data_IF_750333961099
#
_entry.id   IF_750333961099
#
_cell.length_a   1.000
_cell.length_b   1.000
_cell.length_c   1.000
_cell.angle_alpha   90.00
_cell.angle_beta   90.00
_cell.angle_gamma   90.00
#
_symmetry.space_group_name_H-M   'P 1'
#
loop_
_entity.id
_entity.type
_entity.pdbx_description
1 polymer ?
#
# COMPACT_ATOMS: atom_id res chain seq x y z
N UNK A 1 12.26 17.10 -76.32
CA UNK A 1 12.25 17.46 -75.07
C UNK A 1 13.74 17.98 -75.16
N UNK A 2 13.21 19.07 -74.32
CA UNK A 2 15.12 19.71 -74.27
C UNK A 2 15.59 19.78 -73.16
N UNK A 3 17.06 19.18 -73.20
CA UNK A 3 17.93 18.80 -72.13
C UNK A 3 18.72 19.90 -72.40
N UNK A 4 19.65 20.18 -70.76
CA UNK A 4 20.21 20.91 -70.59
C UNK A 4 21.19 20.20 -69.70
N UNK A 5 22.50 20.39 -70.18
CA UNK A 5 24.03 20.00 -69.53
C UNK A 5 24.87 20.63 -69.25
N UNK A 6 24.91 21.21 -68.05
CA UNK A 6 26.07 21.95 -67.30
C UNK A 6 26.77 21.45 -66.32
N UNK A 7 27.82 21.46 -66.14
CA UNK A 7 28.89 21.35 -64.94
C UNK A 7 28.56 22.08 -63.59
N UNK A 8 28.31 23.07 -63.75
CA UNK A 8 27.20 24.56 -62.52
C UNK A 8 26.75 24.91 -63.08
N UNK A 9 25.40 25.40 -61.99
CA UNK A 9 24.56 26.26 -62.09
C UNK A 9 24.84 27.64 -61.38
N UNK A 10 24.58 28.53 -61.36
CA UNK A 10 24.82 29.57 -60.62
C UNK A 10 23.69 31.12 -61.11
N UNK A 11 23.83 31.57 -60.11
CA UNK A 11 22.72 33.30 -60.13
C UNK A 11 23.19 33.78 -61.82
N UNK A 12 22.44 34.77 -62.39
CA UNK A 12 22.67 35.10 -63.73
C UNK A 12 23.89 35.99 -63.55
N UNK A 13 24.17 36.42 -62.59
CA UNK A 13 25.98 37.38 -62.35
C UNK A 13 26.80 35.79 -62.08
N UNK A 14 26.88 35.19 -61.92
CA UNK A 14 27.68 34.13 -61.88
C UNK A 14 28.58 34.06 -60.55
N UNK A 15 27.57 35.08 -59.45
CA UNK A 15 28.16 35.29 -58.12
C UNK A 15 27.76 34.30 -57.10
N UNK A 16 27.10 33.78 -57.07
CA UNK A 16 25.92 33.01 -56.13
C UNK A 16 24.96 31.94 -56.77
N UNK A 17 24.34 31.03 -55.64
CA UNK A 17 23.06 30.11 -55.73
C UNK A 17 22.14 30.60 -57.14
N UNK A 18 21.89 29.45 -58.00
CA UNK A 18 20.59 29.65 -58.70
C UNK A 18 19.40 30.28 -57.90
N UNK A 19 18.41 30.88 -58.15
CA UNK A 19 16.93 30.73 -57.38
C UNK A 19 15.82 30.36 -58.37
N UNK A 20 14.97 29.34 -57.85
CA UNK A 20 14.04 28.51 -58.65
C UNK A 20 12.85 28.84 -57.53
N UNK A 21 12.35 30.10 -58.39
CA UNK A 21 10.91 30.72 -57.25
C UNK A 21 9.95 29.73 -57.07
N UNK A 22 9.73 29.04 -58.20
CA UNK A 22 8.81 28.00 -58.16
C UNK A 22 9.28 26.25 -58.26
N UNK A 23 10.27 26.69 -57.01
CA UNK A 23 10.75 25.06 -56.69
C UNK A 23 11.52 23.98 -57.85
N UNK A 24 12.32 22.85 -57.41
CA UNK A 24 12.62 21.87 -58.58
C UNK A 24 12.36 20.86 -57.94
N UNK A 25 11.44 20.26 -58.72
CA UNK A 25 11.39 18.84 -59.03
C UNK A 25 12.78 17.41 -59.35
N UNK A 26 13.21 17.47 -58.55
CA UNK A 26 14.29 16.18 -58.39
C UNK A 26 13.81 14.70 -58.42
N UNK A 27 13.76 13.64 -59.89
CA UNK A 27 13.89 12.78 -60.03
C UNK A 27 15.19 11.79 -59.51
N UNK A 28 15.19 11.60 -58.60
CA UNK A 28 16.47 10.94 -57.73
C UNK A 28 16.92 11.31 -56.76
N UNK A 29 18.70 11.42 -56.32
CA UNK A 29 19.15 12.08 -55.46
C UNK A 29 19.36 13.52 -55.32
N UNK A 30 19.06 13.88 -54.42
CA UNK A 30 19.64 15.12 -54.46
C UNK A 30 20.52 15.56 -52.73
N UNK A 31 21.55 15.84 -53.38
CA UNK A 31 22.68 15.83 -52.15
C UNK A 31 23.06 17.75 -52.22
N UNK A 32 23.06 17.81 -50.60
CA UNK A 32 23.23 19.38 -50.61
C UNK A 32 24.27 18.72 -49.02
N UNK A 33 25.02 20.10 -48.90
CA UNK A 33 25.53 20.19 -47.80
C UNK A 33 24.76 20.61 -46.45
N UNK A 34 23.87 21.32 -46.82
CA UNK A 34 22.86 21.60 -46.23
C UNK A 34 21.51 21.63 -46.66
N UNK A 35 20.40 21.93 -45.57
CA UNK A 35 18.82 22.13 -46.33
C UNK A 35 18.50 23.02 -45.30
N UNK A 36 17.92 24.16 -45.69
CA UNK A 36 17.52 25.25 -44.69
C UNK A 36 15.84 25.44 -44.93
N UNK A 37 14.97 25.18 -44.29
CA UNK A 37 13.53 25.18 -44.08
C UNK A 37 13.05 23.94 -43.85
N UNK A 38 11.95 24.02 -43.85
CA UNK A 38 10.62 23.01 -43.71
C UNK A 38 11.12 22.05 -44.91
N UNK A 39 11.16 20.30 -44.13
CA UNK A 39 11.00 19.17 -45.04
C UNK A 39 9.36 18.81 -45.20
N UNK A 40 8.51 18.35 -45.92
CA UNK A 40 7.78 18.22 -46.14
C UNK A 40 7.76 16.97 -46.30
N UNK A 41 7.34 15.85 -45.93
CA UNK A 41 7.73 14.62 -46.42
C UNK A 41 8.29 13.29 -45.15
N UNK A 42 8.66 12.33 -45.83
CA UNK A 42 8.92 11.40 -45.14
C UNK A 42 10.82 11.17 -44.89
N UNK A 43 11.23 11.29 -43.68
CA UNK A 43 12.59 11.24 -43.72
C UNK A 43 12.60 9.90 -43.21
N UNK A 44 13.12 8.43 -44.28
CA UNK A 44 13.74 7.34 -44.32
C UNK A 44 15.05 7.35 -42.70
N UNK A 45 15.76 8.16 -42.91
CA UNK A 45 16.70 8.43 -42.01
C UNK A 45 17.64 9.37 -41.43
N UNK A 46 17.03 9.57 -40.39
CA UNK A 46 18.17 10.84 -39.46
C UNK A 46 19.29 10.55 -38.97
N UNK A 47 20.24 10.87 -39.27
CA UNK A 47 21.35 10.52 -38.40
C UNK A 47 21.33 11.37 -36.94
N UNK A 48 21.10 12.31 -36.98
CA UNK A 48 21.09 13.11 -36.23
C UNK A 48 20.21 14.61 -35.93
N UNK A 49 19.20 14.59 -34.84
CA UNK A 49 18.24 15.80 -35.14
C UNK A 49 18.95 16.51 -33.93
N UNK A 50 19.45 17.73 -33.84
CA UNK A 50 20.19 18.20 -32.66
C UNK A 50 19.04 19.03 -31.79
N UNK A 51 17.60 19.45 -32.44
CA UNK A 51 16.72 19.99 -31.82
C UNK A 51 15.08 19.56 -32.65
N UNK A 52 15.03 18.34 -32.03
CA UNK A 52 13.17 18.00 -32.21
C UNK A 52 12.13 18.94 -31.12
N UNK A 53 12.13 19.56 -31.38
CA UNK A 53 10.68 20.29 -30.75
C UNK A 53 9.49 19.60 -30.25
N UNK A 54 9.09 18.11 -31.22
CA UNK A 54 8.22 17.42 -30.41
C UNK A 54 8.03 16.52 -31.81
N UNK A 55 7.62 15.35 -31.24
CA UNK A 55 7.23 14.17 -31.93
C UNK A 55 5.17 13.96 -31.34
N UNK A 56 4.68 14.15 -32.66
CA UNK A 56 3.47 14.59 -32.83
C UNK A 56 2.64 13.21 -32.86
N UNK A 57 1.57 12.78 -32.64
CA UNK A 57 1.04 11.26 -33.02
C UNK A 57 0.97 10.25 -31.91
N UNK A 58 1.13 9.20 -32.68
CA UNK A 58 1.61 7.94 -31.26
C UNK A 58 3.01 7.44 -32.37
N UNK A 59 3.99 7.79 -32.49
CA UNK A 59 5.83 7.45 -32.12
C UNK A 59 5.71 5.95 -31.74
N UNK A 60 6.46 4.83 -32.10
CA UNK A 60 6.94 3.93 -31.63
C UNK A 60 8.10 4.50 -31.65
N UNK A 61 8.98 4.52 -30.13
CA UNK A 61 9.83 5.38 -29.98
C UNK A 61 11.25 4.49 -29.06
N UNK A 62 12.30 3.97 -29.66
CA UNK A 62 13.05 3.11 -29.43
C UNK A 62 14.44 3.99 -29.33
N UNK A 63 14.50 3.80 -27.54
CA UNK A 63 16.27 4.99 -27.20
C UNK A 63 16.60 3.43 -26.44
N UNK A 64 18.13 4.07 -25.90
CA UNK A 64 19.19 3.52 -25.34
C UNK A 64 18.97 4.01 -23.92
N UNK A 65 19.14 5.97 -23.79
CA UNK A 65 18.53 6.31 -22.50
C UNK A 65 17.84 7.55 -22.53
N UNK A 66 16.90 7.81 -21.83
CA UNK A 66 16.36 8.78 -21.62
C UNK A 66 16.84 9.80 -20.87
N UNK A 67 17.01 10.85 -20.51
CA UNK A 67 17.10 12.06 -19.94
C UNK A 67 16.74 13.46 -19.96
N UNK A 68 15.47 13.76 -19.00
CA UNK A 68 14.92 14.77 -18.82
C UNK A 68 14.40 15.03 -17.50
N UNK A 69 14.00 16.16 -16.83
CA UNK A 69 14.10 16.77 -15.85
C UNK A 69 11.79 16.25 -15.42
N UNK A 70 11.38 16.07 -16.46
CA UNK A 70 9.65 15.51 -16.13
C UNK A 70 9.38 14.91 -17.24
N UNK A 71 8.93 13.59 -16.57
CA UNK A 71 8.12 12.42 -17.54
C UNK A 71 6.51 12.46 -17.05
N UNK A 72 5.65 12.84 -18.16
CA UNK A 72 4.33 12.68 -17.58
C UNK A 72 3.79 11.37 -18.46
N UNK A 73 2.76 10.31 -17.82
CA UNK A 73 2.72 8.89 -18.40
C UNK A 73 1.31 9.16 -17.99
N UNK A 74 -0.03 9.14 -19.28
CA UNK A 74 -1.20 9.47 -19.16
C UNK A 74 -1.86 7.74 -18.72
N UNK A 75 -0.51 6.56 -19.42
CA UNK A 75 -1.21 5.29 -19.27
C UNK A 75 -0.34 4.48 -18.57
N UNK A 76 -0.65 3.28 -19.06
CA UNK A 76 0.91 2.05 -18.35
C UNK A 76 2.01 2.21 -18.32
N UNK A 77 2.86 2.16 -17.27
CA UNK A 77 4.08 2.30 -17.73
C UNK A 77 4.76 0.53 -17.41
N UNK A 78 5.39 -0.13 -17.81
CA UNK A 78 5.96 -1.34 -17.87
C UNK A 78 7.43 -0.88 -17.71
N UNK A 79 8.01 -1.41 -16.66
CA UNK A 79 9.09 -1.46 -16.71
C UNK A 79 10.07 -2.80 -16.22
N UNK A 80 10.57 -3.50 -17.06
CA UNK A 80 11.12 -4.87 -17.36
C UNK A 80 12.45 -5.12 -16.48
N UNK A 81 12.92 -3.84 -15.84
CA UNK A 81 14.09 -3.66 -14.80
C UNK A 81 13.82 -3.01 -13.64
N UNK A 82 14.84 -2.93 -12.86
CA UNK A 82 14.95 -2.21 -11.58
C UNK A 82 14.28 -0.52 -11.63
N UNK A 83 13.25 -0.09 -11.08
CA UNK A 83 13.10 1.43 -10.86
C UNK A 83 13.47 1.74 -9.38
N UNK A 84 14.63 2.45 -9.63
CA UNK A 84 15.19 3.50 -8.61
C UNK A 84 14.77 4.65 -8.34
N UNK A 85 14.00 5.11 -6.82
CA UNK A 85 13.89 6.54 -6.96
C UNK A 85 14.93 6.73 -5.81
N UNK A 86 15.18 8.04 -6.14
CA UNK A 86 16.00 9.01 -4.92
C UNK A 86 14.87 9.53 -3.92
N UNK A 87 13.53 10.16 -4.09
CA UNK A 87 12.76 10.60 -3.47
C UNK A 87 11.26 9.84 -3.96
N UNK A 88 10.32 9.51 -3.25
CA UNK A 88 8.82 9.39 -3.14
C UNK A 88 8.04 9.68 -2.50
N UNK A 89 7.28 10.34 -2.72
CA UNK A 89 6.38 11.51 -1.81
C UNK A 89 5.03 10.51 -1.46
N UNK A 90 4.59 9.50 -2.69
CA UNK A 90 3.71 8.91 -2.64
C UNK A 90 3.87 7.44 -3.50
N UNK A 91 3.60 6.84 -2.72
CA UNK A 91 3.24 5.32 -3.31
C UNK A 91 1.35 4.74 -3.42
N UNK A 92 0.53 5.11 -4.15
CA UNK A 92 -0.44 4.72 -4.19
C UNK A 92 -0.90 3.24 -4.89
N UNK A 93 -0.96 1.94 -4.67
CA UNK A 93 -1.83 0.61 -4.89
C UNK A 93 -3.08 0.33 -4.84
N UNK A 94 -4.02 0.75 -5.90
CA UNK A 94 -4.98 -0.46 -6.00
C UNK A 94 -5.61 -1.55 -5.50
N UNK A 95 -4.15 -2.37 -5.56
CA UNK A 95 -3.65 -3.78 -5.83
C UNK A 95 -3.17 -4.37 -4.58
N UNK A 96 -2.44 -5.56 -5.34
CA UNK A 96 -1.24 -6.27 -4.16
C UNK A 96 0.21 -5.34 -4.19
N UNK A 97 0.77 -5.25 -3.44
CA UNK A 97 2.13 -4.65 -3.22
C UNK A 97 3.05 -6.16 -2.28
N UNK A 98 3.55 -6.40 -3.36
CA UNK A 98 4.45 -7.69 -3.51
C UNK A 98 6.15 -7.47 -3.02
N UNK A 99 6.38 -7.34 -1.64
CA UNK A 99 7.70 -7.01 -1.81
C UNK A 99 8.39 -8.10 -0.47
N UNK A 100 9.17 -8.62 -1.79
CA UNK A 100 10.25 -10.18 -1.39
C UNK A 100 11.26 -9.71 -0.35
N UNK A 101 11.75 -8.72 0.25
CA UNK A 101 13.06 -8.78 1.04
C UNK A 101 12.50 -7.71 2.39
N UNK A 102 11.45 -7.84 2.51
CA UNK A 102 10.43 -6.60 3.21
C UNK A 102 10.07 -5.38 3.37
N UNK A 103 9.52 -4.63 4.17
CA UNK A 103 9.13 -3.57 4.60
C UNK A 103 9.99 -2.95 5.44
N UNK A 104 10.58 -1.84 5.11
CA UNK A 104 11.76 -0.87 6.69
C UNK A 104 10.78 0.45 6.49
N UNK A 105 10.09 0.62 7.68
CA UNK A 105 9.34 1.83 7.81
C UNK A 105 10.31 2.20 9.09
N UNK A 106 11.21 3.46 8.34
CA UNK A 106 12.18 3.85 9.39
C UNK A 106 11.20 4.98 10.42
N UNK A 107 10.49 5.77 10.35
CA UNK A 107 10.04 6.83 10.86
C UNK A 107 8.57 6.78 10.09
N UNK A 108 7.24 7.35 11.46
CA UNK A 108 6.01 7.85 11.06
C UNK A 108 5.49 6.64 11.33
N UNK A 109 3.81 6.34 10.81
CA UNK A 109 2.98 5.22 11.25
C UNK A 109 2.65 4.43 10.07
N UNK A 110 2.73 3.12 10.82
CA UNK A 110 2.42 1.62 9.46
C UNK A 110 0.78 1.82 10.09
N UNK A 111 -0.10 2.23 9.59
CA UNK A 111 -1.49 1.63 9.62
C UNK A 111 -2.05 0.69 8.32
N UNK A 112 -2.55 -0.44 9.31
CA UNK A 112 -3.49 -2.02 8.75
C UNK A 112 -5.06 -1.56 9.10
N UNK A 113 -6.20 -0.89 8.48
CA UNK A 113 -7.16 -0.96 8.62
C UNK A 113 -8.04 -2.15 8.85
N UNK A 114 -7.47 -3.29 8.14
CA UNK A 114 -7.83 -4.78 8.39
C UNK A 114 -6.78 -5.30 8.81
N UNK A 115 -7.32 -7.01 9.16
CA UNK A 115 -6.35 -7.83 9.90
C UNK A 115 -5.11 -8.55 9.28
N UNK A 116 -3.79 -8.56 9.93
CA UNK A 116 -2.66 -8.83 9.52
C UNK A 116 -2.64 -10.02 9.41
N UNK A 117 -2.07 -11.41 8.53
CA UNK A 117 -2.00 -12.10 8.50
C UNK A 117 -0.28 -12.17 8.62
N UNK A 118 0.16 -13.08 9.36
CA UNK A 118 1.71 -13.23 9.63
C UNK A 118 2.11 -15.06 9.66
N UNK A 119 2.30 -15.53 8.81
CA UNK A 119 2.88 -16.56 8.76
C UNK A 119 4.22 -17.16 9.43
N UNK A 120 5.09 -16.33 10.14
CA UNK A 120 5.95 -15.87 10.66
C UNK A 120 6.01 -15.55 12.01
N UNK A 121 6.73 -15.37 13.13
CA UNK A 121 6.53 -15.19 14.64
C UNK A 121 6.46 -13.31 14.62
N UNK A 122 5.60 -12.95 15.42
CA UNK A 122 6.09 -11.05 15.42
C UNK A 122 6.89 -10.69 16.56
N UNK A 123 7.44 -10.04 16.51
CA UNK A 123 8.44 -9.53 17.10
C UNK A 123 8.08 -8.11 17.54
N UNK A 124 7.68 -7.95 18.80
CA UNK A 124 7.09 -6.11 19.29
C UNK A 124 8.34 -5.66 20.33
N UNK A 125 9.73 -4.96 19.59
CA UNK A 125 10.93 -4.54 20.45
C UNK A 125 10.24 -3.31 21.65
N UNK A 126 9.12 -2.56 21.54
CA UNK A 126 8.47 -1.80 22.31
C UNK A 126 7.40 -1.84 23.11
N UNK A 127 6.48 -0.93 23.29
CA UNK A 127 5.14 -1.00 24.39
C UNK A 127 4.61 -1.70 23.49
N UNK A 128 3.64 -2.75 24.15
CA UNK A 128 2.71 -3.28 23.25
C UNK A 128 1.51 -3.00 24.06
N UNK A 129 0.32 -2.20 23.38
CA UNK A 129 -1.07 -1.61 23.91
C UNK A 129 -2.26 -2.24 23.07
N UNK A 130 -3.38 -2.80 24.02
CA UNK A 130 -4.48 -3.10 23.12
C UNK A 130 -5.74 -2.36 23.54
N UNK A 131 -6.63 -2.26 22.81
CA UNK A 131 -7.81 -1.12 22.91
C UNK A 131 -8.54 -1.50 24.43
N UNK A 132 -9.14 -0.44 25.44
CA UNK A 132 -9.84 -1.06 26.40
C UNK A 132 -11.56 -0.72 26.04
N UNK A 133 -11.91 -2.47 25.93
CA UNK A 133 -13.44 -2.42 25.65
C UNK A 133 -14.39 -2.61 26.64
N UNK A 134 -14.57 -0.78 27.04
CA UNK A 134 -15.75 -0.90 28.21
C UNK A 134 -17.31 -1.46 27.80
N UNK A 135 -17.46 -2.71 28.32
CA UNK A 135 -18.54 -3.51 28.01
C UNK A 135 -19.71 -2.42 28.91
N UNK A 136 -21.52 -2.34 27.52
CA UNK A 136 -22.42 -1.71 28.41
C UNK A 136 -23.46 -3.51 28.20
N UNK A 137 -23.08 -4.25 27.68
CA UNK A 137 -24.09 -5.49 27.79
C UNK A 137 -23.12 -6.41 28.50
N UNK A 138 -23.73 -7.91 29.11
CA UNK A 138 -23.03 -8.87 29.75
C UNK A 138 -22.63 -9.87 28.88
N UNK A 139 -22.59 -9.60 27.71
CA UNK A 139 -21.87 -10.56 26.71
C UNK A 139 -20.35 -10.18 26.28
N UNK A 140 -19.53 -10.54 26.39
CA UNK A 140 -17.82 -10.43 25.93
C UNK A 140 -17.92 -10.39 24.26
N UNK A 141 -17.75 -9.48 23.47
CA UNK A 141 -17.36 -9.74 22.16
C UNK A 141 -15.98 -9.93 22.33
N UNK A 142 -15.50 -11.27 21.77
CA UNK A 142 -14.38 -11.31 21.74
C UNK A 142 -13.28 -10.74 20.09
N UNK A 143 -14.34 -10.63 19.55
CA UNK A 143 -13.87 -9.81 18.21
C UNK A 143 -13.64 -8.30 18.33
N UNK A 144 -13.72 -7.41 19.63
CA UNK A 144 -13.99 -6.44 19.69
C UNK A 144 -12.45 -5.84 20.79
N UNK A 145 -11.71 -7.01 21.16
CA UNK A 145 -10.14 -6.73 21.92
C UNK A 145 -10.31 -8.08 22.45
N UNK A 146 -8.90 -7.63 23.17
CA UNK A 146 -8.52 -8.61 24.15
C UNK A 146 -8.34 -7.86 25.96
N UNK A 147 -8.95 -6.66 26.14
CA UNK A 147 -8.70 -6.07 27.35
C UNK A 147 -10.73 -5.68 27.33
N UNK A 148 -11.14 -6.31 28.25
CA UNK A 148 -12.82 -5.72 28.54
C UNK A 148 -13.00 -5.40 30.43
N UNK A 149 -13.71 -4.02 30.54
CA UNK A 149 -14.27 -3.64 31.91
C UNK A 149 -15.55 -3.97 31.53
N UNK A 150 -15.88 -4.14 32.98
CA UNK A 150 -17.55 -4.15 33.17
C UNK A 150 -17.44 -3.39 34.69
N UNK A 151 -18.36 -2.60 35.02
CA UNK A 151 -18.85 -2.70 36.90
C UNK A 151 -20.25 -2.78 36.34
N UNK A 152 -20.62 -4.02 37.44
CA UNK A 152 -21.76 -4.80 38.08
C UNK A 152 -22.55 -4.53 38.93
N UNK A 153 -23.95 -3.73 38.95
CA UNK A 153 -24.48 -3.05 39.89
C UNK A 153 -26.12 -4.33 40.38
N UNK A 154 -25.94 -5.51 39.82
CA UNK A 154 -26.63 -6.31 40.27
C UNK A 154 -26.30 -7.97 39.58
N UNK A 155 -26.77 -8.59 39.94
CA UNK A 155 -26.53 -10.24 39.56
C UNK A 155 -26.60 -9.86 37.92
N UNK A 156 -25.39 -11.07 37.73
CA UNK A 156 -24.41 -10.97 35.99
C UNK A 156 -24.54 -12.03 36.12
N UNK A 157 -25.14 -12.58 34.52
CA UNK A 157 -24.51 -13.82 33.93
C UNK A 157 -24.24 -13.37 32.46
N UNK A 158 -23.08 -13.60 32.44
CA UNK A 158 -21.95 -13.49 31.36
C UNK A 158 -22.12 -14.37 30.72
N UNK A 159 -21.75 -14.13 29.28
CA UNK A 159 -21.41 -14.78 27.85
C UNK A 159 -20.52 -14.35 26.78
N UNK A 160 -19.95 -15.16 26.41
CA UNK A 160 -18.58 -14.98 25.67
C UNK A 160 -19.21 -15.06 23.85
N UNK A 161 -19.27 -14.38 23.28
CA UNK A 161 -19.19 -14.21 21.54
C UNK A 161 -18.42 -13.87 20.80
N UNK A 162 -18.65 -14.25 19.43
CA UNK A 162 -17.55 -13.87 18.53
C UNK A 162 -16.29 -14.41 18.56
N UNK A 163 -15.85 -15.48 19.42
CA UNK A 163 -15.12 -16.73 19.43
C UNK A 163 -13.93 -16.84 18.77
N UNK A 164 -12.87 -16.01 18.11
CA UNK A 164 -11.57 -16.62 16.90
C UNK A 164 -11.80 -18.08 16.75
N UNK A 165 -11.96 -18.96 15.78
CA UNK A 165 -11.80 -20.46 15.77
C UNK A 165 -10.67 -20.47 14.84
N UNK A 166 -9.95 -21.88 15.33
CA UNK A 166 -8.78 -22.62 14.53
C UNK A 166 -7.10 -21.66 15.63
N UNK A 167 -7.59 -21.08 16.54
CA UNK A 167 -6.40 -20.11 17.09
C UNK A 167 -6.61 -20.10 18.27
N UNK A 168 -5.75 -19.97 19.51
CA UNK A 168 -5.48 -19.77 20.38
C UNK A 168 -6.28 -18.11 20.87
N UNK A 169 -7.18 -17.23 21.70
CA UNK A 169 -7.46 -16.46 22.20
C UNK A 169 -7.29 -16.26 23.48
N UNK A 170 -7.10 -14.66 24.08
CA UNK A 170 -7.38 -14.55 25.49
C UNK A 170 -7.26 -13.29 25.30
N UNK A 171 -8.15 -12.88 26.30
CA UNK A 171 -8.46 -12.06 26.88
C UNK A 171 -8.57 -11.72 28.63
N UNK A 172 -8.51 -10.90 28.64
CA UNK A 172 -8.53 -10.25 30.30
C UNK A 172 -10.04 -9.18 30.76
N UNK A 173 -10.30 -9.69 31.54
CA UNK A 173 -11.61 -8.95 32.02
C UNK A 173 -11.07 -8.16 33.49
N UNK A 174 -11.61 -6.56 33.42
CA UNK A 174 -11.79 -6.26 34.71
C UNK A 174 -13.21 -6.11 35.06
N UNK A 175 -13.41 -6.31 36.35
CA UNK A 175 -14.73 -6.25 36.99
C UNK A 175 -14.67 -5.66 38.23
N UNK A 176 -15.32 -4.35 38.47
CA UNK A 176 -15.37 -3.61 39.78
C UNK A 176 -17.65 -3.71 40.11
N UNK A 177 -17.29 -4.48 41.16
CA UNK A 177 -18.48 -5.01 42.07
C UNK A 177 -18.85 -3.46 42.89
N UNK A 178 -20.07 -3.26 42.37
CA UNK A 178 -20.72 -2.13 42.91
C UNK A 178 -21.73 -2.56 44.38
N UNK A 179 -21.39 -3.04 44.84
CA UNK A 179 -22.18 -4.30 46.30
C UNK A 179 -21.89 -5.86 45.90
N UNK A 180 -22.55 -6.68 47.01
CA UNK A 180 -22.88 -7.78 46.80
C UNK A 180 -23.59 -8.29 45.75
N UNK A 181 -22.84 -8.69 44.85
CA UNK A 181 -23.37 -9.15 43.66
C UNK A 181 -23.23 -10.35 42.43
N UNK A 182 -23.89 -11.28 42.39
CA UNK A 182 -23.82 -12.27 42.02
C UNK A 182 -22.96 -12.67 40.19
N UNK A 183 -22.13 -13.23 40.18
CA UNK A 183 -21.78 -13.43 39.29
C UNK A 183 -21.93 -14.93 38.79
N UNK A 184 -22.76 -15.21 37.54
CA UNK A 184 -22.67 -16.11 36.47
C UNK A 184 -22.02 -16.24 35.29
N UNK A 185 -20.94 -17.14 35.23
CA UNK A 185 -20.12 -17.36 34.51
C UNK A 185 -20.29 -18.93 33.38
N UNK A 186 -20.39 -18.96 32.30
CA UNK A 186 -20.31 -19.54 31.38
C UNK A 186 -20.03 -21.12 31.89
N UNK A 187 -20.73 -21.76 31.45
CA UNK A 187 -20.96 -23.23 31.85
C UNK A 187 -19.41 -23.63 31.16
N UNK A 188 -19.67 -23.55 30.09
CA UNK A 188 -17.84 -23.73 29.07
C UNK A 188 -16.17 -23.14 30.06
N UNK A 189 -16.70 -22.26 30.76
CA UNK A 189 -15.60 -21.63 32.06
C UNK A 189 -15.06 -22.77 33.07
N UNK A 190 -14.06 -23.19 32.85
CA UNK A 190 -13.52 -24.25 33.64
C UNK A 190 -12.55 -23.29 34.48
N UNK A 191 -12.72 -23.76 36.00
CA UNK A 191 -11.47 -22.41 37.03
C UNK A 191 -10.99 -24.08 37.27
N UNK A 192 -10.01 -23.65 38.38
CA UNK A 192 -8.92 -24.26 39.01
C UNK A 192 -9.74 -24.99 40.40
N UNK A 193 -9.55 -26.14 40.26
CA UNK A 193 -10.55 -27.26 41.17
C UNK A 193 -11.71 -27.24 41.07
N UNK A 194 -12.05 -26.82 39.62
CA UNK A 194 -13.55 -26.87 39.23
C UNK A 194 -14.82 -26.16 40.20
N UNK A 195 -13.85 -24.99 41.01
CA UNK A 195 -14.40 -24.00 41.76
C UNK A 195 -14.11 -22.55 41.63
N UNK A 196 -15.40 -21.79 40.79
CA UNK A 196 -14.79 -20.31 40.84
C UNK A 196 -14.67 -19.49 41.61
N UNK A 197 -13.72 -18.72 41.37
CA UNK A 197 -13.12 -18.12 42.83
C UNK A 197 -14.44 -17.13 43.51
N UNK A 198 -14.19 -17.09 45.10
CA UNK A 198 -15.06 -16.20 45.53
C UNK A 198 -13.84 -14.81 45.37
N UNK A 199 -15.31 -13.82 45.48
CA UNK A 199 -14.90 -12.50 44.79
C UNK A 199 -14.93 -11.14 45.90
N UNK A 200 -14.90 -10.36 45.90
CA UNK A 200 -15.29 -9.09 47.32
C UNK A 200 -16.26 -7.85 46.78
N UNK A 201 -16.93 -7.86 47.55
CA UNK A 201 -17.91 -6.44 47.52
C UNK A 201 -17.15 -5.36 47.16
N UNK A 202 -17.62 -4.47 46.85
CA UNK A 202 -17.30 -3.30 46.24
C UNK A 202 -15.87 -3.08 45.95
N UNK A 203 -15.09 -4.15 45.22
CA UNK A 203 -13.50 -3.95 44.44
C UNK A 203 -13.86 -4.40 43.02
N UNK A 204 -12.66 -4.53 42.43
CA UNK A 204 -12.64 -4.93 41.26
C UNK A 204 -11.45 -5.67 41.56
N UNK A 205 -11.64 -6.49 40.20
CA UNK A 205 -11.10 -8.24 40.19
C UNK A 205 -10.55 -7.88 38.58
N UNK A 206 -9.20 -8.69 38.32
CA UNK A 206 -8.65 -9.05 36.89
C UNK A 206 -9.13 -10.53 36.68
N UNK A 207 -9.93 -10.69 35.69
CA UNK A 207 -9.91 -12.33 35.28
C UNK A 207 -9.23 -12.49 34.23
N UNK A 208 -8.60 -13.65 33.36
CA UNK A 208 -7.88 -13.79 32.32
C UNK A 208 -8.57 -15.34 32.27
N UNK A 209 -8.96 -15.27 30.71
CA UNK A 209 -9.85 -16.19 29.98
C UNK A 209 -9.11 -16.63 29.16
N UNK A 210 -8.67 -18.05 28.60
CA UNK A 210 -7.45 -18.80 27.72
C UNK A 210 -8.84 -19.31 26.81
N UNK A 211 -8.56 -19.95 25.43
CA UNK A 211 -9.84 -20.43 24.58
C UNK A 211 -8.46 -21.24 23.84
N UNK A 212 -8.64 -22.58 23.44
CA UNK A 212 -7.87 -23.32 22.16
C UNK A 212 -8.44 -23.70 21.16
N UNK A 213 -10.21 -23.98 21.39
CA UNK A 213 -11.02 -24.79 20.75
C UNK A 213 -12.07 -23.57 20.23
N UNK A 214 -12.06 -22.87 19.92
CA UNK A 214 -13.22 -21.78 19.50
C UNK A 214 -14.06 -21.51 20.75
N UNK A 215 -14.04 -21.61 21.75
CA UNK A 215 -14.78 -21.25 23.16
C UNK A 215 -15.51 -22.36 23.58
N UNK A 216 -15.67 -23.49 23.04
CA UNK A 216 -16.18 -24.63 23.89
C UNK A 216 -15.95 -24.88 24.75
N UNK A 217 -14.22 -24.77 25.13
CA UNK A 217 -13.65 -24.62 26.81
C UNK A 217 -12.98 -23.37 27.07
N UNK A 218 -13.15 -23.00 27.98
CA UNK A 218 -12.48 -21.74 28.28
C UNK A 218 -11.87 -22.21 29.97
N UNK A 219 -10.49 -21.67 30.33
CA UNK A 219 -9.36 -21.58 30.74
C UNK A 219 -9.81 -20.29 31.75
N UNK A 220 -10.44 -20.44 32.77
CA UNK A 220 -10.29 -18.84 33.21
C UNK A 220 -9.46 -19.10 34.49
N UNK A 221 -9.22 -18.08 35.20
CA UNK A 221 -8.24 -17.66 36.15
C UNK A 221 -8.57 -16.16 36.52
N UNK A 222 -8.63 -16.06 38.09
CA UNK A 222 -9.01 -14.64 38.82
C UNK A 222 -7.14 -14.52 39.01
N UNK A 223 -6.94 -13.48 38.18
CA UNK A 223 -5.36 -12.77 37.88
C UNK A 223 -4.82 -11.99 39.37
N UNK A 224 -5.92 -10.85 39.59
CA UNK A 224 -5.80 -10.18 41.07
C UNK A 224 -7.11 -10.13 41.54
N UNK A 225 -6.76 -10.09 43.02
CA UNK A 225 -8.53 -9.95 44.01
C UNK A 225 -8.55 -9.01 44.34
N UNK A 226 -9.56 -8.05 44.45
CA UNK A 226 -9.56 -6.75 45.75
C UNK A 226 -8.39 -5.81 45.30
N UNK A 227 -8.10 -5.23 44.05
CA UNK A 227 -7.60 -4.05 43.79
C UNK A 227 -8.91 -2.91 44.05
N UNK A 228 -8.49 -1.91 44.87
CA UNK A 228 -9.25 -1.03 45.19
C UNK A 228 -8.43 0.58 44.40
#
# INVERSE_FOLDING_TARGET
>A
MSKVRADQYTNKEGTGAPSFPNGVSVTGVLTATSFSGSVAGTASNATLAVNAQGLTGTPNITVGTVSGTTGTFSGNVSIGGTLTYDDVTNVDSVGLITARNGINVTAGVSTFAAATHQNAGTKVSGPYSSNVSAMGANAVDCSAGNYFTKTITGATTFTFTNVPSGVSYTFTMEVTLNGSNAITWPASVKWPLDTAPTISDAKTQLFTFITDDGGTTWRGALSQQDSS
#
